data_IF_792998475954
#
_entry.id   IF_792998475954
#
_cell.length_a   1.000
_cell.length_b   1.000
_cell.length_c   1.000
_cell.angle_alpha   90.00
_cell.angle_beta   90.00
_cell.angle_gamma   90.00
#
_symmetry.space_group_name_H-M   'P 1'
#
loop_
_entity.id
_entity.type
_entity.pdbx_description
1 polymer ?
#
# COMPACT_ATOMS: atom_id res chain seq x y z
N UNK A 1 14.43 -5.21 5.51
CA UNK A 1 14.03 -3.92 6.54
C UNK A 1 13.20 -2.74 6.02
N UNK A 2 11.67 -2.25 5.57
CA UNK A 2 11.45 -1.78 5.14
C UNK A 2 11.58 -0.39 5.57
N UNK A 3 12.01 0.13 7.13
CA UNK A 3 11.78 1.33 7.72
C UNK A 3 13.39 1.36 8.05
N UNK A 4 14.65 0.87 7.78
CA UNK A 4 15.70 0.54 8.20
C UNK A 4 15.99 -0.11 9.28
N UNK A 5 17.16 0.00 10.26
CA UNK A 5 17.75 0.05 11.44
C UNK A 5 18.57 0.87 11.82
N UNK A 6 18.37 0.94 13.57
CA UNK A 6 19.67 1.59 14.12
C UNK A 6 19.60 2.84 14.14
N UNK A 7 20.40 3.97 14.70
CA UNK A 7 20.05 5.49 14.73
C UNK A 7 19.72 5.99 13.97
N UNK A 8 19.93 5.42 12.35
CA UNK A 8 19.26 6.27 11.01
C UNK A 8 18.02 4.96 10.56
N UNK A 9 17.30 5.02 11.98
CA UNK A 9 15.39 4.62 11.59
C UNK A 9 15.01 5.58 10.97
N UNK A 10 13.63 4.96 10.02
CA UNK A 10 12.72 5.96 9.37
C UNK A 10 12.26 6.45 11.06
N UNK A 11 11.82 8.11 10.67
CA UNK A 11 11.50 8.76 12.09
C UNK A 11 10.27 8.93 11.52
N UNK A 12 9.44 8.26 10.23
CA UNK A 12 8.45 8.14 10.02
C UNK A 12 7.57 6.70 10.08
N UNK A 13 7.89 5.99 10.63
CA UNK A 13 7.58 4.41 11.04
C UNK A 13 6.19 4.33 11.54
N UNK A 14 6.09 4.67 12.96
CA UNK A 14 5.14 5.00 13.71
C UNK A 14 3.48 5.69 12.88
N UNK A 15 4.26 6.88 12.23
CA UNK A 15 3.18 7.15 11.05
C UNK A 15 2.54 6.55 10.22
N UNK A 16 3.71 6.18 9.54
CA UNK A 16 3.39 5.43 8.50
C UNK A 16 2.21 3.99 8.50
N UNK A 17 2.86 3.33 9.67
CA UNK A 17 2.13 2.13 10.37
C UNK A 17 0.53 2.55 10.10
N UNK A 18 0.70 3.60 11.20
CA UNK A 18 -1.05 3.72 11.63
C UNK A 18 -1.61 4.78 10.99
N UNK A 19 -1.01 5.52 9.44
CA UNK A 19 -1.80 5.70 8.24
C UNK A 19 -2.32 4.97 7.09
N UNK A 20 -1.59 4.12 7.25
CA UNK A 20 -1.91 2.40 6.53
C UNK A 20 -2.80 1.76 6.75
N UNK A 21 -2.44 1.28 8.37
CA UNK A 21 -3.77 0.40 9.32
C UNK A 21 -5.25 1.61 9.07
N UNK A 22 -5.33 3.30 9.03
CA UNK A 22 -6.16 3.79 9.28
C UNK A 22 -6.81 3.54 7.55
N UNK A 23 -6.36 3.92 6.73
CA UNK A 23 -6.67 3.51 5.13
C UNK A 23 -7.04 2.45 4.73
N UNK A 24 -6.46 1.47 5.10
CA UNK A 24 -6.93 0.42 5.04
C UNK A 24 -8.17 -0.09 5.63
N UNK A 25 -8.09 -0.17 7.02
CA UNK A 25 -9.61 -0.30 7.72
C UNK A 25 -10.71 0.02 7.15
N UNK A 26 -10.51 1.94 6.94
CA UNK A 26 -12.01 2.41 6.39
C UNK A 26 -12.33 2.37 5.06
N UNK A 27 -11.38 1.83 4.50
CA UNK A 27 -11.63 1.40 2.97
C UNK A 27 -12.05 -0.25 3.25
N UNK A 28 -11.99 -0.79 3.71
CA UNK A 28 -12.76 -2.31 3.94
C UNK A 28 -13.48 -2.49 4.48
N UNK A 29 -14.00 -1.75 5.61
CA UNK A 29 -15.15 -0.99 5.90
C UNK A 29 -16.56 -0.89 5.17
N UNK A 30 -16.08 -0.27 3.93
CA UNK A 30 -16.81 0.23 2.99
C UNK A 30 -17.07 -0.87 1.74
N UNK A 31 -15.88 -1.68 1.67
CA UNK A 31 -15.34 -1.93 0.05
C UNK A 31 -14.56 -3.36 0.26
N UNK A 32 -15.17 -4.34 -0.74
CA UNK A 32 -14.39 -5.70 -0.48
C UNK A 32 -13.17 -5.48 -2.18
N UNK A 33 -12.19 -6.09 -1.86
CA UNK A 33 -11.03 -6.18 -2.76
C UNK A 33 -11.59 -7.52 -3.87
N UNK A 34 -11.43 -7.19 -4.90
CA UNK A 34 -11.68 -8.44 -6.16
C UNK A 34 -10.65 -8.86 -6.26
N UNK A 35 -10.43 -10.05 -6.94
CA UNK A 35 -9.21 -10.49 -7.74
C UNK A 35 -8.88 -9.92 -9.10
N UNK A 36 -7.67 -9.62 -8.80
CA UNK A 36 -7.18 -8.57 -10.52
C UNK A 36 -6.22 -10.02 -11.30
N UNK A 37 -6.20 -10.03 -12.26
CA UNK A 37 -5.05 -10.82 -13.14
C UNK A 37 -4.08 -10.78 -13.35
N UNK A 38 -4.28 -9.10 -13.73
CA UNK A 38 -2.88 -8.15 -13.81
C UNK A 38 -1.73 -8.06 -12.48
N UNK A 39 -0.84 -8.76 -12.66
CA UNK A 39 0.72 -8.51 -11.46
C UNK A 39 1.13 -7.26 -11.99
N UNK A 40 1.17 -6.26 -11.04
CA UNK A 40 2.14 -4.88 -11.47
C UNK A 40 3.53 -5.40 -12.00
N UNK A 41 3.69 -4.72 -12.81
CA UNK A 41 5.17 -4.43 -12.96
C UNK A 41 6.44 -3.55 -12.28
N UNK A 42 7.09 -3.91 -11.84
CA UNK A 42 8.07 -3.49 -11.01
C UNK A 42 9.13 -2.21 -11.55
N UNK A 43 8.85 -1.34 -11.35
CA UNK A 43 10.03 -0.08 -12.03
C UNK A 43 10.52 1.03 -10.99
N UNK A 44 11.99 0.48 -11.13
CA UNK A 44 13.32 1.47 -10.48
C UNK A 44 13.23 2.41 -10.71
N UNK A 45 12.89 3.72 -9.81
CA UNK A 45 13.11 4.83 -10.40
C UNK A 45 13.96 5.40 -9.37
N UNK A 46 13.46 6.48 -8.48
CA UNK A 46 14.28 7.04 -7.30
C UNK A 46 12.88 5.96 -6.56
N UNK A 47 11.70 5.61 -6.17
CA UNK A 47 11.32 4.20 -5.59
C UNK A 47 11.06 3.40 -6.12
N UNK A 48 10.62 1.98 -5.63
CA UNK A 48 10.28 0.87 -6.48
C UNK A 48 8.75 1.59 -6.76
N UNK A 49 7.87 1.55 -8.01
CA UNK A 49 6.51 1.43 -8.04
C UNK A 49 6.26 0.89 -9.33
N UNK A 50 4.64 0.52 -9.12
CA UNK A 50 4.04 -0.16 -10.57
C UNK A 50 4.15 0.56 -11.68
N UNK A 51 4.52 -0.14 -12.49
CA UNK A 51 4.77 0.31 -14.35
C UNK A 51 3.01 0.90 -14.58
N UNK A 52 2.78 2.38 -14.78
CA UNK A 52 1.16 3.01 -14.97
C UNK A 52 0.44 2.50 -13.97
N UNK A 53 1.04 2.22 -12.96
CA UNK A 53 -0.32 2.53 -11.73
C UNK A 53 -0.43 0.91 -10.65
N UNK A 54 -1.11 0.94 -10.24
CA UNK A 54 -2.02 -0.01 -9.10
C UNK A 54 -3.74 -0.37 -9.66
N UNK A 55 -3.67 -1.23 -10.86
CA UNK A 55 -5.47 -1.20 -11.43
C UNK A 55 -6.12 -1.99 -10.06
N UNK A 56 -6.58 -1.52 -9.04
CA UNK A 56 -7.52 -2.35 -8.56
C UNK A 56 -8.70 -2.21 -8.68
N UNK A 57 -9.64 -3.90 -8.75
CA UNK A 57 -10.74 -3.93 -8.89
C UNK A 57 -11.68 -4.07 -6.93
N UNK A 58 -13.00 -3.61 -6.69
CA UNK A 58 -13.83 -3.47 -5.88
C UNK A 58 -15.13 -3.29 -5.70
N UNK A 59 -15.93 -4.14 -4.70
CA UNK A 59 -17.36 -4.40 -4.55
C UNK A 59 -17.94 -3.91 -3.83
N UNK A 60 -18.46 -2.82 -3.66
CA UNK A 60 -19.27 -2.16 -2.62
C UNK A 60 -19.81 -3.49 -1.34
N UNK A 61 -19.03 -2.76 -0.19
CA UNK A 61 -19.97 -4.09 1.18
C UNK A 61 -21.66 -3.41 1.28
N UNK A 62 -22.19 -4.26 1.13
CA UNK A 62 -23.84 -4.00 1.65
C UNK A 62 -23.97 -4.40 3.17
#
# INVERSE_FOLDING_TARGET
>A
MPFSAGPRVCIGQNFGLMETGLVLATALQRMLPEQCDQLPKPVARFSLRPAGGLVLRWRTRR
#
